data_IF_535431184867
#
_entry.id   IF_535431184867
#
_cell.length_a   1.000
_cell.length_b   1.000
_cell.length_c   1.000
_cell.angle_alpha   90.00
_cell.angle_beta   90.00
_cell.angle_gamma   90.00
#
_symmetry.space_group_name_H-M   'P 1'
#
loop_
_entity.id
_entity.type
_entity.pdbx_description
1 polymer ?
#
# COMPACT_ATOMS: atom_id res chain seq x y z
N UNK A 1 -44.18 -42.94 20.98
CA UNK A 1 -43.13 -42.88 20.48
C UNK A 1 -42.99 -42.34 19.48
N UNK A 2 -42.13 -41.12 19.33
CA UNK A 2 -42.08 -39.92 18.78
C UNK A 2 -40.85 -40.36 17.93
N UNK A 3 -41.26 -40.71 16.93
CA UNK A 3 -39.77 -40.89 15.70
C UNK A 3 -39.69 -39.29 14.82
N UNK A 4 -38.83 -38.59 15.50
CA UNK A 4 -38.35 -37.42 14.69
C UNK A 4 -37.49 -37.86 13.89
N UNK A 5 -37.42 -38.25 12.20
CA UNK A 5 -36.82 -38.10 11.20
C UNK A 5 -36.24 -36.92 10.62
N UNK A 6 -34.84 -36.76 10.89
CA UNK A 6 -34.17 -36.32 10.53
C UNK A 6 -33.37 -36.10 8.95
N UNK A 7 -34.33 -35.21 8.15
CA UNK A 7 -33.55 -35.75 6.13
C UNK A 7 -32.20 -34.96 6.57
N UNK A 8 -31.55 -35.86 5.65
CA UNK A 8 -30.02 -34.76 5.36
C UNK A 8 -30.33 -34.34 4.34
N UNK A 9 -29.53 -32.98 4.31
CA UNK A 9 -29.46 -31.71 3.38
C UNK A 9 -28.14 -32.03 2.68
N UNK A 10 -28.47 -32.02 1.50
CA UNK A 10 -27.44 -32.17 0.52
C UNK A 10 -26.54 -30.86 0.56
N UNK A 11 -24.85 -31.42 0.57
CA UNK A 11 -24.31 -30.40 -0.40
C UNK A 11 -23.87 -29.25 -0.09
N UNK A 12 -24.11 -28.56 0.41
CA UNK A 12 -23.67 -27.07 0.95
C UNK A 12 -23.08 -26.60 2.08
N UNK A 13 -21.55 -26.33 2.00
CA UNK A 13 -20.85 -26.06 3.42
C UNK A 13 -21.68 -25.22 4.15
N UNK A 14 -22.20 -24.66 5.04
CA UNK A 14 -22.50 -24.32 6.14
C UNK A 14 -21.88 -22.80 6.15
N UNK A 15 -22.32 -21.71 6.27
CA UNK A 15 -21.41 -20.79 6.44
C UNK A 15 -20.77 -20.80 8.34
N UNK A 16 -21.51 -21.84 8.61
CA UNK A 16 -20.69 -21.61 10.41
C UNK A 16 -20.04 -22.48 10.69
N UNK A 17 -20.14 -23.55 9.55
CA UNK A 17 -18.91 -24.43 9.58
C UNK A 17 -17.59 -24.26 9.29
N UNK A 18 -17.92 -23.08 8.04
CA UNK A 18 -16.34 -22.49 7.40
C UNK A 18 -16.05 -21.65 8.47
N UNK A 19 -16.81 -20.58 9.21
CA UNK A 19 -16.60 -19.50 10.17
C UNK A 19 -15.48 -20.64 11.47
N UNK A 20 -16.10 -21.45 11.57
CA UNK A 20 -15.40 -22.46 12.44
C UNK A 20 -13.93 -22.94 12.02
N UNK A 21 -13.81 -23.22 10.97
CA UNK A 21 -12.23 -23.59 10.50
C UNK A 21 -11.64 -22.73 10.31
N UNK A 22 -11.77 -21.35 10.19
CA UNK A 22 -11.29 -20.19 9.83
C UNK A 22 -10.81 -19.40 11.79
N UNK A 23 -11.86 -19.92 12.37
CA UNK A 23 -11.36 -19.23 13.83
C UNK A 23 -10.50 -19.94 14.32
N UNK A 24 -10.26 -21.75 13.82
CA UNK A 24 -9.31 -22.33 14.29
C UNK A 24 -7.50 -22.35 14.38
N UNK A 25 -7.20 -21.07 13.77
CA UNK A 25 -5.86 -20.56 13.69
C UNK A 25 -5.78 -19.07 14.64
N UNK A 26 -6.02 -19.56 16.21
CA UNK A 26 -5.75 -17.66 16.69
C UNK A 26 -5.43 -18.12 18.05
N UNK A 27 -4.30 -18.74 18.58
CA UNK A 27 -4.05 -19.20 19.83
C UNK A 27 -2.70 -18.99 20.23
N UNK A 28 -1.90 -18.48 20.39
CA UNK A 28 -0.15 -18.18 20.35
C UNK A 28 0.18 -17.16 19.93
N UNK A 29 0.24 -16.06 20.53
CA UNK A 29 1.45 -15.11 21.46
C UNK A 29 2.60 -15.86 21.83
N UNK A 30 3.81 -16.29 20.55
CA UNK A 30 4.98 -16.83 21.16
C UNK A 30 5.78 -15.47 20.48
N UNK A 31 6.16 -14.64 21.31
CA UNK A 31 7.42 -14.28 21.50
C UNK A 31 8.34 -14.95 21.21
N UNK A 32 8.90 -15.37 19.83
CA UNK A 32 10.40 -15.58 19.52
C UNK A 32 11.31 -14.16 19.13
N UNK A 33 11.85 -14.13 19.76
CA UNK A 33 13.08 -12.86 18.75
C UNK A 33 14.15 -14.03 18.36
N UNK A 34 13.77 -14.42 17.02
CA UNK A 34 15.63 -14.72 16.03
C UNK A 34 15.14 -14.73 14.50
N UNK A 35 16.22 -13.76 14.00
CA UNK A 35 16.30 -13.35 12.82
C UNK A 35 15.19 -13.61 11.73
N UNK A 36 14.81 -12.22 11.14
CA UNK A 36 14.10 -11.89 10.11
C UNK A 36 13.73 -10.44 9.66
N UNK A 37 14.62 -10.20 9.03
CA UNK A 37 15.03 -8.67 8.67
C UNK A 37 13.55 -7.75 8.31
N UNK A 38 12.97 -6.98 9.24
CA UNK A 38 11.77 -6.18 8.62
C UNK A 38 12.10 -4.59 9.38
N UNK A 39 12.47 -3.62 8.49
CA UNK A 39 12.62 -2.42 9.13
C UNK A 39 11.17 -1.97 10.13
N UNK A 40 11.82 -1.58 11.19
CA UNK A 40 10.65 -0.80 11.79
C UNK A 40 11.28 0.68 11.49
N UNK A 41 10.03 1.35 10.68
CA UNK A 41 9.51 2.74 10.58
C UNK A 41 8.66 3.34 11.59
N UNK A 42 9.70 3.84 12.69
CA UNK A 42 8.82 4.79 13.77
C UNK A 42 8.81 6.01 13.09
N UNK A 43 7.20 6.06 12.64
CA UNK A 43 7.24 7.77 12.21
C UNK A 43 7.05 8.80 12.85
N UNK A 44 8.27 9.16 13.49
CA UNK A 44 8.87 10.28 13.50
C UNK A 44 8.81 11.82 13.03
N UNK A 45 7.43 12.55 12.35
CA UNK A 45 7.86 13.50 11.99
C UNK A 45 9.34 14.53 12.69
N UNK A 46 10.17 14.23 12.01
CA UNK A 46 11.37 15.34 12.42
C UNK A 46 11.57 15.88 10.94
N UNK A 47 11.21 17.29 10.91
CA UNK A 47 11.87 18.23 9.93
C UNK A 47 13.42 18.52 10.15
N UNK A 48 14.14 17.68 9.43
CA UNK A 48 15.61 17.69 9.23
C UNK A 48 16.05 18.41 8.40
N UNK A 49 15.90 19.74 8.42
CA UNK A 49 17.00 20.55 7.07
C UNK A 49 18.15 20.23 7.78
N UNK A 50 18.93 19.76 6.62
CA UNK A 50 20.14 19.62 6.17
C UNK A 50 21.00 18.17 6.59
N UNK A 51 20.75 17.46 4.94
CA UNK A 51 21.67 16.49 5.37
C UNK A 51 22.46 16.62 3.49
N UNK A 52 23.20 17.28 3.74
CA UNK A 52 24.40 17.30 2.18
C UNK A 52 25.19 16.20 2.86
N UNK A 53 24.81 14.64 2.21
CA UNK A 53 25.86 13.78 2.16
C UNK A 53 24.60 12.26 1.69
N UNK A 54 23.41 12.34 1.95
CA UNK A 54 22.42 11.60 2.19
C UNK A 54 22.37 10.80 1.05
N UNK A 55 22.13 9.21 1.03
CA UNK A 55 21.88 8.51 0.04
C UNK A 55 20.94 8.96 -1.60
N UNK A 56 21.33 8.92 -2.23
CA UNK A 56 20.42 9.48 -3.42
C UNK A 56 18.82 8.42 -3.85
N UNK A 57 18.25 9.05 -3.57
CA UNK A 57 16.48 8.55 -3.19
C UNK A 57 15.75 9.95 -4.45
N UNK A 58 15.09 8.71 -5.52
CA UNK A 58 14.35 8.90 -6.19
C UNK A 58 12.65 8.94 -5.55
N UNK A 59 11.75 10.30 -5.64
CA UNK A 59 10.45 9.81 -4.96
C UNK A 59 9.68 10.22 -6.66
N UNK A 60 8.98 8.41 -6.81
CA UNK A 60 8.03 9.14 -7.46
C UNK A 60 6.31 9.51 -7.17
N UNK A 61 6.04 10.30 -8.09
CA UNK A 61 4.72 11.49 -7.65
C UNK A 61 4.30 11.41 -9.14
N UNK A 62 3.05 10.87 -8.45
CA UNK A 62 1.75 10.59 -9.80
C UNK A 62 0.22 11.52 -9.52
N UNK A 63 0.58 12.64 -10.38
CA UNK A 63 -0.50 13.06 -10.78
C UNK A 63 -1.77 12.72 -11.81
N UNK A 64 -3.22 13.03 -10.78
CA UNK A 64 -4.34 12.49 -11.70
C UNK A 64 -3.79 13.03 -13.55
N UNK A 65 -5.12 12.92 -14.06
CA UNK A 65 -5.01 13.17 -15.23
C UNK A 65 -5.47 14.57 -15.47
N UNK A 66 -5.67 15.59 -16.90
CA UNK A 66 -5.66 17.02 -16.61
C UNK A 66 -5.09 17.74 -17.24
N UNK A 67 -4.61 18.93 -17.72
CA UNK A 67 -4.10 19.77 -18.86
C UNK A 67 -2.84 19.73 -18.67
N UNK A 68 -2.21 19.88 -19.49
CA UNK A 68 -0.65 19.95 -19.63
C UNK A 68 -0.20 21.14 -19.07
N UNK A 69 -1.00 22.26 -18.94
CA UNK A 69 0.00 22.81 -18.19
C UNK A 69 0.00 22.66 -16.55
N UNK A 70 -0.96 21.59 -15.90
CA UNK A 70 -0.64 21.17 -14.71
C UNK A 70 0.24 20.46 -14.91
N UNK A 71 0.45 19.66 -15.76
CA UNK A 71 1.80 18.60 -15.80
C UNK A 71 2.76 19.62 -15.97
N UNK A 72 3.29 20.56 -16.69
CA UNK A 72 4.38 21.54 -16.53
C UNK A 72 5.14 21.62 -15.51
N UNK A 73 4.14 22.54 -14.74
CA UNK A 73 4.11 23.46 -13.43
C UNK A 73 4.65 22.34 -12.72
N UNK A 74 4.33 21.00 -12.44
CA UNK A 74 4.69 20.34 -11.40
C UNK A 74 6.40 19.71 -12.15
N UNK A 75 6.57 19.41 -13.01
CA UNK A 75 7.68 19.12 -13.80
C UNK A 75 8.61 20.41 -13.19
N UNK A 76 8.01 21.62 -13.24
CA UNK A 76 9.20 22.77 -13.24
C UNK A 76 9.19 22.58 -11.16
N UNK A 77 8.48 22.52 -10.63
CA UNK A 77 8.33 22.35 -9.23
C UNK A 77 9.52 21.07 -8.60
N UNK A 78 8.99 20.05 -9.29
CA UNK A 78 10.04 18.64 -9.29
C UNK A 78 11.39 19.29 -9.47
N UNK A 79 11.66 19.82 -10.76
CA UNK A 79 12.83 20.25 -10.67
C UNK A 79 13.75 21.51 -10.04
N UNK A 80 13.10 22.26 -9.81
CA UNK A 80 13.16 23.55 -8.51
C UNK A 80 13.56 22.77 -7.01
N UNK A 81 12.93 21.65 -6.80
CA UNK A 81 13.30 20.83 -5.66
C UNK A 81 14.22 20.18 -5.68
N UNK A 82 14.49 19.65 -6.97
CA UNK A 82 15.95 18.59 -7.13
C UNK A 82 17.27 19.63 -7.33
N UNK A 83 16.82 20.87 -7.66
CA UNK A 83 18.32 21.79 -7.41
C UNK A 83 18.64 22.00 -6.26
N UNK A 84 17.16 22.24 -5.17
CA UNK A 84 17.91 22.59 -3.67
C UNK A 84 18.38 21.19 -2.96
N UNK A 85 18.00 20.33 -3.93
CA UNK A 85 18.03 19.06 -2.73
C UNK A 85 18.72 17.55 -3.43
N UNK A 86 20.11 17.93 -4.10
CA UNK A 86 20.87 17.05 -5.18
C UNK A 86 21.12 15.73 -4.64
N UNK A 87 20.72 15.18 -3.17
CA UNK A 87 20.49 13.97 -3.15
C UNK A 87 19.08 13.44 -3.71
N UNK A 88 18.32 14.31 -4.22
CA UNK A 88 16.72 13.41 -3.99
C UNK A 88 16.69 13.66 -5.51
N UNK A 89 16.51 12.78 -6.74
CA UNK A 89 15.82 13.03 -7.70
C UNK A 89 13.99 12.73 -7.76
N UNK A 90 13.19 13.73 -8.25
CA UNK A 90 11.84 13.52 -8.46
C UNK A 90 11.37 12.65 -9.82
N UNK A 91 10.61 11.66 -9.75
CA UNK A 91 9.67 11.35 -11.12
C UNK A 91 8.59 11.69 -11.01
N UNK A 92 7.81 12.40 -11.96
CA UNK A 92 6.46 13.56 -12.13
C UNK A 92 5.27 12.50 -13.24
N UNK A 93 5.02 11.65 -12.62
CA UNK A 93 4.47 10.90 -13.77
C UNK A 93 2.69 11.47 -14.00
N UNK A 94 2.39 11.57 -15.08
CA UNK A 94 0.98 12.02 -15.07
C UNK A 94 -0.08 10.76 -15.89
N UNK A 95 -1.01 10.11 -15.01
CA UNK A 95 -1.58 9.48 -15.85
C UNK A 95 -2.81 9.89 -17.00
N UNK A 96 -3.03 8.75 -17.64
CA UNK A 96 -2.90 9.04 -18.99
C UNK A 96 -4.37 8.21 -19.87
N UNK A 97 -4.48 7.34 -18.79
CA UNK A 97 -5.53 5.88 -19.02
C UNK A 97 -6.85 6.31 -18.96
N UNK A 98 -7.52 5.65 -19.39
CA UNK A 98 -9.39 5.47 -19.28
C UNK A 98 -9.63 5.45 -17.76
N UNK A 99 -8.66 4.54 -16.90
CA UNK A 99 -9.12 4.22 -15.50
C UNK A 99 -9.18 5.47 -14.91
N UNK A 100 -10.06 5.05 -13.83
CA UNK A 100 -9.96 6.21 -12.45
C UNK A 100 -8.84 6.28 -11.68
N UNK A 101 -8.01 7.46 -11.84
CA UNK A 101 -6.68 7.35 -11.28
C UNK A 101 -6.78 6.81 -9.93
N UNK A 102 -7.55 6.93 -9.01
CA UNK A 102 -7.58 6.88 -7.42
C UNK A 102 -7.76 5.20 -7.48
N UNK A 103 -8.40 4.88 -8.32
CA UNK A 103 -8.66 3.03 -8.42
C UNK A 103 -7.38 2.75 -8.69
N UNK A 104 -6.67 3.26 -9.50
CA UNK A 104 -4.77 2.90 -10.32
C UNK A 104 -3.92 3.13 -9.11
N UNK A 105 -4.33 3.87 -8.45
CA UNK A 105 -3.43 4.58 -7.21
C UNK A 105 -3.72 3.78 -5.70
N UNK A 106 -4.67 3.12 -5.98
CA UNK A 106 -5.32 2.52 -4.46
C UNK A 106 -4.65 0.71 -4.78
N UNK A 107 -4.84 0.42 -6.21
CA UNK A 107 -4.59 -1.09 -6.57
C UNK A 107 -3.18 -0.79 -6.45
N UNK A 108 -2.24 0.21 -6.60
CA UNK A 108 -0.81 0.24 -6.36
C UNK A 108 -0.36 -0.13 -5.20
N UNK A 109 -0.81 0.61 -4.63
CA UNK A 109 -1.20 0.67 -2.80
C UNK A 109 -1.13 -0.71 -2.12
N UNK A 110 -2.55 -1.26 -2.42
CA UNK A 110 -2.49 -2.69 -2.36
C UNK A 110 -1.60 -3.61 -2.74
N UNK A 111 -1.34 -3.83 -3.99
CA UNK A 111 -0.03 -4.27 -4.15
C UNK A 111 1.56 -3.96 -3.92
N UNK A 112 1.52 -3.24 -2.53
CA UNK A 112 3.05 -2.85 -2.20
C UNK A 112 3.57 -1.95 -3.15
N UNK A 113 3.36 -1.68 -4.32
CA UNK A 113 4.45 -0.55 -4.78
C UNK A 113 3.78 0.31 -5.65
N UNK A 114 3.21 1.47 -4.01
CA UNK A 114 2.76 2.68 -4.11
C UNK A 114 4.01 3.37 -5.03
N UNK A 115 3.65 4.24 -5.49
CA UNK A 115 4.38 5.68 -6.39
C UNK A 115 4.86 6.69 -4.88
#
# INVERSE_FOLDING_TARGET
MSTRQRRPTDGVMDRRQFLRMAGLGGSGLVLVACGGAAPQETSTSQSEEGAAGGQKTTLAFWLPGGSDTYYKAHQEIAKAYTKSHPNITTQVTRHTGDQNFIEVLLARIAAGNPP
#
